data_IF_728076036852
#
_entry.id   IF_728076036852
#
_cell.length_a   1.000
_cell.length_b   1.000
_cell.length_c   1.000
_cell.angle_alpha   90.00
_cell.angle_beta   90.00
_cell.angle_gamma   90.00
#
_symmetry.space_group_name_H-M   'P 1'
#
loop_
_entity.id
_entity.type
_entity.pdbx_description
1 polymer ?
#
# COMPACT_ATOMS: atom_id res chain seq x y z
N UNK A 1 8.07 24.24 3.15
CA UNK A 1 8.07 24.28 1.42
C UNK A 1 9.48 23.50 0.87
N UNK A 2 10.20 24.57 1.45
CA UNK A 2 11.44 24.66 0.91
C UNK A 2 12.75 23.12 1.31
N UNK A 3 12.20 23.26 2.75
CA UNK A 3 13.14 21.98 4.04
C UNK A 3 12.47 20.66 3.38
N UNK A 4 11.36 20.68 3.16
CA UNK A 4 11.26 19.25 2.57
C UNK A 4 11.29 18.92 1.56
N UNK A 5 11.87 20.01 0.44
CA UNK A 5 12.38 19.60 -0.54
C UNK A 5 13.67 19.32 -0.72
N UNK A 6 14.10 19.91 0.29
CA UNK A 6 15.62 20.10 0.42
C UNK A 6 16.05 18.56 1.13
N UNK A 7 15.35 18.30 2.27
CA UNK A 7 15.20 16.73 2.53
C UNK A 7 15.19 15.81 1.36
N UNK A 8 14.41 15.72 0.71
CA UNK A 8 13.77 14.92 -0.52
C UNK A 8 15.15 14.79 -1.45
N UNK A 9 15.87 15.66 -1.44
CA UNK A 9 16.63 16.30 -2.77
C UNK A 9 17.89 15.11 -2.10
N UNK A 10 18.78 15.23 -0.94
CA UNK A 10 19.64 15.16 -0.16
C UNK A 10 19.61 13.69 0.24
N UNK A 11 18.26 13.12 0.41
CA UNK A 11 18.12 12.00 0.32
C UNK A 11 17.81 11.16 -0.55
N UNK A 12 17.32 11.83 -2.01
CA UNK A 12 17.52 11.22 -3.53
C UNK A 12 19.52 10.69 -4.06
N UNK A 13 20.27 11.06 -3.29
CA UNK A 13 21.42 11.53 -3.88
C UNK A 13 22.30 10.50 -3.37
N UNK A 14 21.72 10.08 -2.05
CA UNK A 14 22.48 8.94 -1.25
C UNK A 14 21.95 7.46 -0.99
N UNK A 15 21.00 7.22 -1.69
CA UNK A 15 20.43 5.65 -1.82
C UNK A 15 21.46 5.25 -2.45
N UNK A 16 22.01 3.98 -1.25
CA UNK A 16 23.04 3.02 -1.32
C UNK A 16 22.49 1.71 -1.11
N UNK A 17 22.11 0.74 -1.80
CA UNK A 17 21.38 -0.55 -1.75
C UNK A 17 21.68 -0.99 -0.58
N UNK A 18 21.11 -1.51 0.38
CA UNK A 18 20.95 -2.07 1.96
C UNK A 18 20.63 -3.29 1.90
N UNK A 19 21.75 -4.09 1.77
CA UNK A 19 21.62 -5.23 1.58
C UNK A 19 20.53 -5.82 2.79
N UNK A 20 19.66 -6.56 2.90
CA UNK A 20 18.68 -7.33 4.07
C UNK A 20 19.15 -8.60 4.35
N UNK A 21 20.09 -8.80 5.81
CA UNK A 21 20.42 -9.53 6.17
C UNK A 21 19.66 -11.23 6.01
N UNK A 22 19.53 -12.15 5.41
CA UNK A 22 19.31 -13.46 4.95
C UNK A 22 18.45 -14.32 6.54
N UNK A 23 19.28 -13.48 7.43
CA UNK A 23 18.92 -14.25 8.64
C UNK A 23 18.35 -12.73 9.54
N UNK A 24 17.01 -11.99 9.06
CA UNK A 24 16.38 -11.22 10.30
C UNK A 24 15.03 -11.99 10.50
N UNK A 25 15.20 -12.36 11.83
CA UNK A 25 14.21 -13.18 12.44
C UNK A 25 13.02 -11.56 13.18
N UNK A 26 11.97 -12.10 12.94
CA UNK A 26 10.67 -11.22 13.24
C UNK A 26 10.73 -10.92 14.81
N UNK A 27 11.37 -11.06 15.24
CA UNK A 27 11.76 -10.12 16.81
C UNK A 27 12.57 -9.12 16.82
N UNK A 28 13.33 -8.75 16.03
CA UNK A 28 14.50 -7.98 15.45
C UNK A 28 13.53 -7.30 14.35
N UNK A 29 12.59 -7.42 13.77
CA UNK A 29 11.80 -6.75 12.47
C UNK A 29 10.90 -6.01 13.53
N UNK A 30 10.32 -6.83 14.47
CA UNK A 30 9.11 -5.70 15.54
C UNK A 30 10.18 -4.88 16.67
N UNK A 31 10.83 -4.94 16.66
CA UNK A 31 12.05 -4.06 17.48
C UNK A 31 12.22 -2.72 16.56
N UNK A 32 12.51 -2.96 15.80
CA UNK A 32 12.35 -1.73 14.72
C UNK A 32 11.41 -1.14 14.58
N UNK A 33 10.40 -2.07 13.85
CA UNK A 33 8.91 -1.32 13.75
C UNK A 33 8.10 -0.57 14.77
N UNK A 34 8.54 -1.10 16.43
CA UNK A 34 8.10 -0.94 17.60
C UNK A 34 8.66 0.61 17.63
N UNK A 35 9.82 0.67 17.42
CA UNK A 35 10.60 2.41 17.55
C UNK A 35 10.07 3.25 16.57
N UNK A 36 8.89 3.05 16.07
CA UNK A 36 8.20 4.01 14.41
C UNK A 36 7.23 4.57 15.27
N UNK A 37 7.23 5.80 14.96
CA UNK A 37 5.97 6.75 15.69
C UNK A 37 4.32 6.35 14.57
N UNK A 38 3.30 6.95 15.00
CA UNK A 38 1.87 6.79 14.19
C UNK A 38 2.17 6.97 13.03
N UNK A 39 2.58 7.68 12.31
CA UNK A 39 2.54 8.34 10.94
C UNK A 39 3.70 7.26 10.03
N UNK A 40 4.99 6.96 10.78
CA UNK A 40 5.81 6.07 9.80
C UNK A 40 4.83 4.08 9.97
N UNK A 41 4.31 4.13 11.27
CA UNK A 41 3.72 2.95 11.05
C UNK A 41 2.96 2.04 10.14
N UNK A 42 2.12 4.10 9.89
CA UNK A 42 0.65 3.58 9.12
C UNK A 42 1.36 3.79 7.59
N UNK A 43 2.21 4.59 7.20
CA UNK A 43 3.37 3.91 6.02
C UNK A 43 3.52 3.08 5.96
N UNK A 44 4.06 2.52 6.15
CA UNK A 44 4.70 1.12 6.52
C UNK A 44 3.57 0.04 5.92
N UNK A 45 2.62 0.13 6.74
CA UNK A 45 1.39 -0.75 6.42
C UNK A 45 0.92 -0.40 4.80
N UNK A 46 0.65 0.90 4.33
CA UNK A 46 0.10 1.09 3.09
C UNK A 46 1.58 0.26 2.15
N UNK A 47 2.29 0.65 2.29
CA UNK A 47 3.76 0.05 1.38
C UNK A 47 3.09 -1.79 1.61
N UNK A 48 3.16 -2.11 2.51
CA UNK A 48 2.65 -3.57 2.75
C UNK A 48 1.68 -4.16 1.45
N UNK A 49 0.64 -3.46 2.20
CA UNK A 49 -0.73 -3.64 1.12
C UNK A 49 -0.67 -3.63 -0.38
N UNK A 50 -0.34 -2.27 -0.44
CA UNK A 50 -0.71 -1.78 -1.52
C UNK A 50 0.65 -0.90 -2.65
N UNK A 51 1.47 -0.42 -2.07
CA UNK A 51 2.83 0.21 -2.31
C UNK A 51 3.89 -0.18 -2.76
N UNK A 52 3.91 -1.54 -2.36
CA UNK A 52 5.27 -2.39 -2.54
C UNK A 52 5.40 -2.58 -3.93
N UNK A 53 6.52 -2.13 -4.43
CA UNK A 53 7.50 -2.50 -5.77
C UNK A 53 6.96 -1.07 -6.22
N UNK A 54 6.37 0.12 -5.52
CA UNK A 54 5.91 1.09 -6.25
C UNK A 54 7.33 2.33 -6.29
N UNK A 55 7.14 3.30 -7.18
CA UNK A 55 8.22 4.67 -7.37
C UNK A 55 8.19 5.51 -6.17
N UNK A 56 9.26 5.64 -5.66
CA UNK A 56 9.28 7.03 -5.03
C UNK A 56 8.33 7.95 -4.64
N UNK A 57 8.70 8.22 -6.01
CA UNK A 57 7.92 9.61 -6.60
C UNK A 57 6.31 9.22 -6.66
N UNK A 58 6.04 7.83 -7.38
CA UNK A 58 4.25 7.58 -6.75
C UNK A 58 4.24 7.28 -5.56
N UNK A 59 4.56 6.82 -4.56
CA UNK A 59 4.09 6.99 -3.16
C UNK A 59 4.34 8.36 -2.65
N UNK A 60 5.31 9.13 -3.32
CA UNK A 60 4.89 10.75 -2.46
C UNK A 60 3.51 11.12 -3.16
N UNK A 61 3.22 11.14 -4.26
CA UNK A 61 2.12 11.36 -4.88
C UNK A 61 0.90 10.97 -4.95
N UNK A 62 0.99 9.85 -3.99
CA UNK A 62 0.01 9.02 -3.96
C UNK A 62 -1.02 9.16 -2.27
N UNK A 63 0.00 9.80 -1.88
CA UNK A 63 -0.09 10.20 -0.40
C UNK A 63 0.28 11.68 0.20
N UNK A 64 0.42 12.44 -0.78
CA UNK A 64 0.57 14.02 -1.02
C UNK A 64 -0.78 14.60 -0.26
N UNK A 65 -1.60 14.05 0.00
CA UNK A 65 -2.93 14.52 0.37
C UNK A 65 -3.23 13.71 2.14
N UNK A 66 -2.08 13.15 2.37
CA UNK A 66 -1.82 12.39 3.89
C UNK A 66 -1.08 13.32 5.28
N UNK A 67 -1.50 12.80 6.03
CA UNK A 67 -0.94 13.53 7.58
C UNK A 67 0.53 12.48 7.49
N UNK A 68 0.74 11.98 6.83
CA UNK A 68 1.83 10.88 7.08
C UNK A 68 3.32 11.34 7.23
N UNK A 69 3.72 12.92 5.99
CA UNK A 69 4.85 13.61 6.46
C UNK A 69 6.11 12.04 5.40
N UNK A 70 5.10 11.91 3.68
CA UNK A 70 5.79 10.73 3.27
C UNK A 70 7.34 10.64 2.84
N UNK A 71 7.78 11.69 2.92
CA UNK A 71 9.62 12.02 2.21
C UNK A 71 9.76 11.49 3.86
N UNK A 72 9.76 12.03 4.38
CA UNK A 72 10.49 11.95 5.79
C UNK A 72 9.80 10.68 6.52
N UNK A 73 8.80 10.20 6.63
CA UNK A 73 8.54 8.90 6.89
C UNK A 73 9.18 7.73 5.95
N UNK A 74 9.29 8.21 4.89
CA UNK A 74 9.94 6.87 3.83
C UNK A 74 11.59 7.06 4.02
N UNK A 75 11.90 7.85 4.38
CA UNK A 75 13.59 7.88 4.98
C UNK A 75 13.67 7.27 6.21
N UNK A 76 12.81 7.37 7.38
CA UNK A 76 13.11 6.66 8.50
C UNK A 76 13.00 5.32 8.37
N UNK A 77 11.77 4.31 7.33
CA UNK A 77 11.40 3.24 7.27
C UNK A 77 13.07 2.88 6.29
N UNK A 78 13.60 3.21 5.51
CA UNK A 78 15.21 2.78 4.63
C UNK A 78 15.86 3.07 5.84
N UNK A 79 16.18 3.94 6.36
CA UNK A 79 16.79 3.90 7.68
C UNK A 79 17.26 2.86 8.28
N UNK A 80 15.98 2.39 9.36
CA UNK A 80 15.76 1.48 9.83
C UNK A 80 15.38 -0.01 8.75
N UNK A 81 15.77 -0.10 7.96
CA UNK A 81 16.03 -1.50 7.05
C UNK A 81 15.05 -2.31 7.28
N UNK A 82 13.43 -1.45 6.76
CA UNK A 82 12.41 -1.76 6.98
C UNK A 82 11.42 -1.57 5.70
N UNK A 83 12.05 -1.12 4.63
CA UNK A 83 12.28 -0.52 3.35
C UNK A 83 13.52 -1.00 2.83
N UNK A 84 13.63 -1.38 1.07
CA UNK A 84 14.65 -1.07 0.45
C UNK A 84 14.04 -0.24 -0.94
N UNK A 85 14.90 0.79 -1.28
CA UNK A 85 14.22 1.69 -2.25
C UNK A 85 16.33 1.50 -3.36
N UNK A 86 15.71 1.04 -4.49
CA UNK A 86 16.48 0.13 -5.45
C UNK A 86 17.38 1.94 -6.35
N UNK A 87 18.08 1.80 -7.30
CA UNK A 87 18.70 2.71 -7.98
C UNK A 87 17.77 3.32 -8.76
N UNK A 88 16.50 2.79 -9.23
CA UNK A 88 15.52 3.03 -10.27
C UNK A 88 14.11 3.46 -9.09
N UNK A 89 14.39 3.69 -7.79
CA UNK A 89 13.71 4.20 -6.56
C UNK A 89 12.53 3.75 -6.49
N UNK A 90 12.50 2.49 -6.78
CA UNK A 90 11.85 1.17 -6.78
C UNK A 90 11.47 0.88 -5.07
N UNK A 91 10.60 1.48 -4.10
CA UNK A 91 10.09 0.70 -3.04
C UNK A 91 9.74 -0.69 -2.74
N UNK A 92 10.82 -1.03 -1.84
CA UNK A 92 10.47 -2.80 -2.05
C UNK A 92 10.68 -3.22 -0.52
N UNK A 93 9.87 -4.30 -0.11
CA UNK A 93 9.68 -5.00 1.10
C UNK A 93 10.12 -6.12 0.71
N UNK A 94 10.91 -7.06 1.69
CA UNK A 94 11.28 -7.89 1.60
C UNK A 94 9.84 -9.03 1.71
N UNK A 95 9.64 -9.99 1.74
CA UNK A 95 8.77 -10.97 1.54
C UNK A 95 8.24 -11.14 2.95
N UNK A 96 9.05 -11.49 4.25
CA UNK A 96 8.95 -11.82 5.47
C UNK A 96 7.90 -9.87 5.94
N UNK A 97 9.05 -9.22 5.60
CA UNK A 97 8.37 -7.75 6.00
C UNK A 97 6.90 -7.49 5.75
N UNK A 98 6.83 -7.97 4.18
CA UNK A 98 5.01 -7.50 3.46
C UNK A 98 4.18 -7.78 4.11
N UNK A 99 4.43 -9.71 4.73
CA UNK A 99 3.75 -10.36 5.27
C UNK A 99 3.45 -9.80 6.65
N UNK A 100 4.23 -9.56 7.57
CA UNK A 100 4.52 -8.41 8.90
C UNK A 100 3.36 -7.51 8.87
N UNK A 101 4.20 -6.67 7.60
CA UNK A 101 2.97 -5.41 7.42
C UNK A 101 1.92 -6.01 7.22
N UNK A 102 1.02 -6.65 6.35
CA UNK A 102 -0.01 -7.14 6.12
C UNK A 102 -0.84 -8.04 7.23
N UNK A 103 -0.33 -8.56 8.39
CA UNK A 103 -0.95 -8.94 9.55
C UNK A 103 -0.95 -7.82 10.53
N UNK A 104 0.16 -7.29 10.58
CA UNK A 104 -0.62 -5.83 11.61
C UNK A 104 -1.68 -4.73 10.84
N UNK A 105 -1.62 -4.95 9.55
CA UNK A 105 -3.11 -4.38 9.06
C UNK A 105 -4.23 -5.15 8.99
N UNK A 106 -4.13 -6.38 8.36
CA UNK A 106 -5.58 -7.08 8.48
C UNK A 106 -5.83 -8.38 9.73
N UNK A 107 -4.68 -8.44 10.87
CA UNK A 107 -5.14 -9.27 11.62
C UNK A 107 -6.23 -8.80 12.79
N UNK A 108 -5.88 -7.56 13.66
CA UNK A 108 -6.81 -7.23 14.20
C UNK A 108 -8.42 -7.17 14.33
N UNK A 109 -8.33 -7.25 13.07
CA UNK A 109 -10.01 -7.19 12.38
C UNK A 109 -10.38 -8.61 11.98
N UNK A 110 -9.83 -9.45 11.73
CA UNK A 110 -10.24 -10.91 11.61
C UNK A 110 -11.63 -11.38 11.58
N UNK A 111 -12.07 -10.92 12.93
CA UNK A 111 -13.47 -10.85 13.45
C UNK A 111 -13.91 -9.75 12.42
N UNK A 112 -13.82 -8.97 12.04
CA UNK A 112 -14.37 -7.83 12.18
C UNK A 112 -13.85 -7.06 10.78
N UNK A 113 -13.57 -7.72 9.23
CA UNK A 113 -13.18 -7.04 8.03
C UNK A 113 -13.83 -6.08 7.82
N UNK A 114 -14.88 -5.70 7.93
CA UNK A 114 -15.50 -4.05 7.56
C UNK A 114 -14.94 -3.03 8.06
N UNK A 115 -13.83 -2.98 9.22
CA UNK A 115 -13.39 -2.26 10.38
C UNK A 115 -11.96 -1.94 9.74
N UNK A 116 -11.82 -3.17 8.04
CA UNK A 116 -10.21 -2.70 8.10
C UNK A 116 -10.39 -1.58 7.01
N UNK A 117 -8.62 -0.46 7.17
CA UNK A 117 -8.64 0.39 6.18
C UNK A 117 -8.03 -0.33 4.82
N UNK A 118 -8.15 -1.29 4.79
CA UNK A 118 -7.50 -1.91 3.39
C UNK A 118 -8.14 -3.24 3.09
N UNK A 119 -8.85 -3.43 1.91
CA UNK A 119 -9.70 -4.95 1.47
C UNK A 119 -8.65 -5.69 0.38
N UNK A 120 -8.11 -6.56 0.95
CA UNK A 120 -7.14 -7.06 -0.11
C UNK A 120 -7.35 -8.40 -0.35
N UNK A 121 -7.46 -8.72 -1.67
CA UNK A 121 -7.31 -10.15 -2.43
C UNK A 121 -5.88 -11.35 -2.19
N UNK A 122 -5.81 -11.68 -1.02
CA UNK A 122 -4.90 -12.21 -0.33
C UNK A 122 -5.28 -13.62 -0.69
N UNK A 123 -3.83 -14.44 -0.66
CA UNK A 123 -3.60 -16.06 -0.81
C UNK A 123 -4.47 -16.85 -0.27
N UNK A 124 -4.99 -16.39 0.84
CA UNK A 124 -5.79 -17.19 2.24
C UNK A 124 -7.00 -16.80 2.34
N UNK A 125 -7.55 -15.69 1.90
CA UNK A 125 -8.72 -14.94 1.51
C UNK A 125 -9.13 -13.89 1.00
N UNK A 126 -10.16 -13.34 0.09
CA UNK A 126 -10.40 -12.44 -0.24
C UNK A 126 -11.41 -11.45 0.19
N UNK A 127 -11.42 -10.69 1.06
CA UNK A 127 -12.02 -9.81 1.46
C UNK A 127 -13.12 -8.53 0.90
N UNK A 128 -12.73 -8.44 -0.22
CA UNK A 128 -13.43 -8.18 -1.29
C UNK A 128 -14.67 -8.78 -1.47
N UNK A 129 -14.98 -9.83 -1.19
CA UNK A 129 -16.18 -10.80 -1.18
C UNK A 129 -17.08 -10.70 -0.17
N UNK A 130 -16.44 -9.88 1.06
CA UNK A 130 -16.84 -9.62 2.26
C UNK A 130 -18.41 -8.90 1.98
N UNK A 131 -19.47 -8.62 2.97
CA UNK A 131 -20.59 -7.86 2.88
C UNK A 131 -19.96 -6.42 3.04
N UNK A 132 -20.04 -5.91 2.09
CA UNK A 132 -19.60 -4.35 2.50
C UNK A 132 -20.29 -3.09 3.09
N UNK A 133 -21.77 -4.14 3.56
CA UNK A 133 -22.54 -2.93 4.39
C UNK A 133 -21.70 -2.74 5.62
N UNK A 134 -21.87 -1.06 5.80
CA UNK A 134 -21.36 -0.60 7.10
C UNK A 134 -20.09 -0.07 7.26
N UNK A 135 -18.86 -0.13 5.70
CA UNK A 135 -17.61 -0.07 5.34
C UNK A 135 -17.61 1.66 5.11
N UNK A 136 -16.88 2.33 6.12
CA UNK A 136 -16.96 3.64 5.73
C UNK A 136 -15.30 3.89 6.09
N UNK A 137 -14.38 3.56 6.25
CA UNK A 137 -12.71 3.68 6.71
C UNK A 137 -11.78 3.32 5.64
N UNK A 138 -12.56 2.24 4.83
CA UNK A 138 -11.69 1.96 3.41
C UNK A 138 -10.77 2.58 2.38
N UNK A 139 -9.66 2.66 2.91
CA UNK A 139 -8.53 3.44 2.09
C UNK A 139 -8.17 3.19 0.71
N UNK A 140 -7.79 1.18 0.92
CA UNK A 140 -7.56 0.50 -0.54
C UNK A 140 -8.33 -0.29 -0.80
N UNK A 141 -8.27 -0.77 -1.61
CA UNK A 141 -9.46 -2.01 -2.28
C UNK A 141 -8.01 -2.93 -3.14
N UNK A 142 -7.73 -4.05 -2.98
CA UNK A 142 -7.10 -5.06 -4.24
C UNK A 142 -7.58 -6.30 -4.88
N UNK A 143 -7.79 -6.11 -5.85
CA UNK A 143 -8.70 -7.27 -6.25
C UNK A 143 -8.36 -7.93 -7.57
N UNK A 144 -8.52 -9.37 -7.80
CA UNK A 144 -8.15 -9.62 -9.49
C UNK A 144 -9.16 -8.79 -10.43
N UNK A 145 -8.61 -8.95 -11.56
CA UNK A 145 -9.40 -8.27 -12.63
C UNK A 145 -10.57 -8.72 -12.95
N UNK A 146 -10.60 -10.17 -13.33
CA UNK A 146 -11.68 -10.95 -13.06
C UNK A 146 -12.61 -10.05 -12.03
N UNK A 147 -12.92 -9.84 -11.31
CA UNK A 147 -14.05 -9.29 -10.12
C UNK A 147 -14.09 -7.86 -10.47
N UNK A 148 -13.86 -7.00 -10.97
CA UNK A 148 -13.72 -5.39 -11.89
C UNK A 148 -15.47 -5.51 -12.21
N UNK A 149 -15.95 -6.06 -12.52
CA UNK A 149 -17.26 -6.17 -13.52
C UNK A 149 -18.02 -6.52 -12.55
N UNK A 150 -18.00 -7.22 -11.57
CA UNK A 150 -19.04 -7.01 -10.42
C UNK A 150 -18.94 -6.47 -9.42
N UNK A 151 -17.32 -5.73 -9.24
CA UNK A 151 -17.29 -4.79 -7.50
C UNK A 151 -18.07 -3.22 -9.05
N UNK A 152 -17.82 -3.10 -9.97
CA UNK A 152 -18.60 -1.79 -10.74
C UNK A 152 -20.05 -2.06 -10.70
N UNK A 153 -20.88 -2.92 -10.28
CA UNK A 153 -22.47 -3.18 -10.38
C UNK A 153 -22.78 -3.13 -9.19
N UNK A 154 -21.85 -3.38 -8.14
CA UNK A 154 -22.09 -3.21 -6.63
C UNK A 154 -22.46 -1.80 -5.53
N UNK A 155 -23.33 -1.56 -5.86
CA UNK A 155 -23.89 -0.15 -4.96
C UNK A 155 -22.93 -0.09 -4.20
N UNK A 156 -22.68 -1.24 -3.05
CA UNK A 156 -22.33 -0.50 -1.77
C UNK A 156 -20.57 -0.24 -2.00
N UNK A 157 -19.82 -1.01 -2.86
CA UNK A 157 -18.67 -0.39 -3.47
C UNK A 157 -18.47 0.85 -3.93
N UNK A 158 -19.50 1.27 -4.42
CA UNK A 158 -19.48 2.60 -4.79
C UNK A 158 -20.61 4.04 -3.54
N UNK A 159 -20.73 3.18 -2.34
CA UNK A 159 -20.68 4.05 -1.13
C UNK A 159 -19.48 4.20 -0.46
N UNK A 160 -18.49 3.20 -0.81
CA UNK A 160 -16.77 3.75 0.13
C UNK A 160 -16.32 5.49 -0.24
N UNK A 161 -17.13 5.92 0.69
CA UNK A 161 -16.67 7.36 0.26
C UNK A 161 -15.00 7.62 0.06
N UNK A 162 -14.57 7.12 1.06
CA UNK A 162 -12.65 7.42 1.61
C UNK A 162 -12.05 6.45 0.39
N UNK A 163 -12.18 5.97 -0.46
CA UNK A 163 -11.53 5.07 -1.23
C UNK A 163 -10.71 5.73 -1.62
N UNK A 164 -8.93 5.61 -1.72
CA UNK A 164 -7.89 6.28 -2.72
C UNK A 164 -7.17 5.71 -3.30
N UNK A 165 -7.17 4.27 -3.35
CA UNK A 165 -6.31 3.49 -3.89
C UNK A 165 -7.19 1.95 -4.68
N UNK A 166 -6.64 1.61 -5.27
CA UNK A 166 -7.40 0.26 -6.35
C UNK A 166 -6.76 -0.57 -7.10
N UNK A 167 -6.11 -1.34 -6.61
CA UNK A 167 -4.84 -2.13 -6.96
C UNK A 167 -6.12 -3.53 -7.70
N UNK A 168 -5.70 -3.49 -8.98
CA UNK A 168 -6.49 -4.41 -9.69
C UNK A 168 -5.00 -5.52 -10.08
N UNK A 169 -5.35 -6.77 -10.36
CA UNK A 169 -4.45 -7.65 -10.92
C UNK A 169 -4.93 -8.50 -11.57
N UNK A 170 -3.68 -9.30 -12.25
CA UNK A 170 -3.83 -10.45 -12.93
C UNK A 170 -2.92 -11.52 -12.53
N UNK A 171 -3.12 -12.85 -12.62
CA UNK A 171 -2.15 -13.80 -12.44
C UNK A 171 -2.40 -14.31 -13.93
N UNK A 172 -1.55 -13.92 -14.27
CA UNK A 172 -0.20 -14.87 -15.72
C UNK A 172 0.41 -16.15 -15.27
N UNK A 173 0.72 -17.06 -16.42
CA UNK A 173 1.75 -17.88 -16.09
C UNK A 173 3.02 -17.49 -16.12
N UNK A 174 3.24 -16.21 -16.61
CA UNK A 174 4.96 -15.42 -16.09
C UNK A 174 4.95 -14.58 -15.18
N UNK A 175 3.93 -14.48 -14.62
CA UNK A 175 3.96 -13.99 -13.56
C UNK A 175 2.52 -12.79 -12.70
N UNK A 176 2.82 -12.25 -12.14
CA UNK A 176 1.42 -11.04 -11.60
C UNK A 176 1.76 -9.87 -12.31
N UNK A 177 0.51 -9.46 -13.09
CA UNK A 177 0.54 -8.28 -13.90
C UNK A 177 -0.23 -7.60 -12.91
N UNK A 178 -0.22 -6.02 -12.52
CA UNK A 178 -0.77 -5.24 -11.59
C UNK A 178 -0.83 -3.78 -12.07
N UNK A 179 -2.11 -3.49 -12.04
CA UNK A 179 -2.24 -2.26 -12.35
C UNK A 179 -2.98 -1.37 -11.27
N UNK A 180 -2.06 -0.20 -10.86
CA UNK A 180 -2.65 1.08 -10.21
C UNK A 180 -3.66 2.01 -10.47
N UNK A 181 -4.79 2.04 -9.95
CA UNK A 181 -5.78 2.91 -10.00
C UNK A 181 -5.63 4.00 -9.34
N UNK A 182 -5.28 5.37 -8.68
CA UNK A 182 -5.58 6.31 -7.92
C UNK A 182 -7.06 6.53 -8.22
N UNK A 183 -7.94 6.47 -7.41
CA UNK A 183 -9.21 6.61 -7.14
C UNK A 183 -9.60 8.32 -6.91
N UNK A 184 -9.08 9.28 -7.38
CA UNK A 184 -9.46 10.23 -7.28
C UNK A 184 -10.51 10.85 -8.26
N UNK A 185 -11.76 10.87 -7.56
CA UNK A 185 -12.89 11.29 -8.38
C UNK A 185 -13.47 10.06 -9.39
N UNK A 186 -14.00 9.13 -8.40
CA UNK A 186 -14.77 7.56 -8.76
C UNK A 186 -15.60 7.75 -9.89
N UNK A 187 -15.84 8.94 -10.16
CA UNK A 187 -16.58 9.42 -11.73
C UNK A 187 -16.14 9.23 -13.04
N UNK A 188 -14.46 9.35 -12.57
CA UNK A 188 -13.96 9.58 -13.94
C UNK A 188 -13.29 8.74 -14.26
N UNK A 189 -13.44 7.76 -13.37
CA UNK A 189 -12.88 6.50 -14.00
C UNK A 189 -13.48 5.05 -14.62
N UNK A 190 -14.65 5.46 -14.69
CA UNK A 190 -15.28 4.13 -15.22
C UNK A 190 -15.80 5.29 -16.50
N UNK A 191 -15.61 6.27 -16.82
CA UNK A 191 -16.18 6.43 -18.36
C UNK A 191 -14.96 6.38 -19.07
N UNK A 192 -13.51 6.45 -18.42
CA UNK A 192 -12.17 5.94 -19.18
C UNK A 192 -12.30 4.76 -19.33
N UNK A 193 -12.45 3.42 -18.34
CA UNK A 193 -12.63 2.45 -18.77
C UNK A 193 -13.42 1.57 -19.90
N UNK A 194 -14.46 2.54 -20.35
CA UNK A 194 -15.45 2.21 -21.13
C UNK A 194 -15.09 3.05 -22.78
N UNK A 195 -14.11 3.59 -22.49
CA UNK A 195 -13.47 4.14 -23.94
C UNK A 195 -12.83 3.63 -24.54
N UNK A 196 -12.19 2.35 -24.31
CA UNK A 196 -10.89 1.82 -25.14
C UNK A 196 -11.44 0.37 -24.94
#
# INVERSE_FOLDING_TARGET
>A
MIQKLAVDISFTLNITPKEFPDVVGIETLKLHYDGLNGKEKALFRHIACFLNNETYENVIRLLEDSELDVGVSLKILFDKSLIQISEERLISLHHVLQNFGRDLALGPFINHPANRQFLMDTSESCDVLIDLSGIRNVFGISFKVQMEERLRRDERFKGIKKLRFMRVYKKSFYGKEVRFHLVKGLHSLWDRLNNT
#
